data_IF_314148752696
#
_entry.id   IF_314148752696
#
_cell.length_a   1.000
_cell.length_b   1.000
_cell.length_c   1.000
_cell.angle_alpha   90.00
_cell.angle_beta   90.00
_cell.angle_gamma   90.00
#
_symmetry.space_group_name_H-M   'P 1'
#
loop_
_entity.id
_entity.type
_entity.pdbx_description
1 polymer ?
#
# COMPACT_ATOMS: atom_id res chain seq x y z
N UNK A 1 22.77 24.27 -12.69
CA UNK A 1 21.30 23.33 -13.60
C UNK A 1 21.71 22.58 -14.14
N UNK A 2 22.08 21.07 -14.29
CA UNK A 2 22.02 20.41 -15.67
C UNK A 2 21.20 20.16 -16.17
N UNK A 3 20.98 20.46 -17.74
CA UNK A 3 19.71 20.40 -18.74
C UNK A 3 19.65 18.89 -18.46
N UNK A 4 18.95 18.48 -17.52
CA UNK A 4 17.97 16.95 -17.70
C UNK A 4 17.10 17.03 -19.15
N UNK A 5 17.51 16.51 -19.83
CA UNK A 5 16.26 16.32 -21.11
C UNK A 5 15.70 15.69 -20.71
N UNK A 6 14.63 16.01 -20.33
CA UNK A 6 12.83 15.15 -20.22
C UNK A 6 12.62 14.74 -21.42
N UNK A 7 12.02 13.67 -21.54
CA UNK A 7 11.39 13.07 -22.41
C UNK A 7 9.84 13.53 -22.31
N UNK A 8 9.51 13.86 -23.72
CA UNK A 8 7.78 14.17 -24.00
C UNK A 8 7.26 12.72 -24.13
N UNK A 9 5.88 12.20 -23.60
CA UNK A 9 5.10 11.63 -22.95
C UNK A 9 4.94 11.45 -24.89
N UNK A 10 5.19 10.02 -25.44
CA UNK A 10 4.61 9.48 -26.66
C UNK A 10 4.61 8.24 -26.95
N UNK A 11 4.06 7.39 -27.67
CA UNK A 11 3.60 5.81 -27.80
C UNK A 11 4.89 4.99 -27.47
N UNK A 12 6.19 5.65 -27.78
CA UNK A 12 7.68 4.87 -27.16
C UNK A 12 7.80 4.65 -26.10
N UNK A 13 8.05 6.23 -25.62
CA UNK A 13 8.69 6.80 -23.75
C UNK A 13 7.25 6.06 -22.69
N UNK A 14 6.09 5.74 -23.11
CA UNK A 14 4.80 5.26 -22.54
C UNK A 14 5.25 3.91 -21.72
N UNK A 15 6.13 2.93 -22.72
CA UNK A 15 6.18 1.59 -22.16
C UNK A 15 7.05 1.91 -21.08
N UNK A 16 8.10 2.82 -20.49
CA UNK A 16 8.35 2.43 -19.21
C UNK A 16 7.69 2.60 -18.34
N UNK A 17 6.77 3.71 -18.18
CA UNK A 17 5.89 3.90 -17.07
C UNK A 17 4.98 2.74 -17.41
N UNK A 18 4.39 2.02 -18.42
CA UNK A 18 3.23 0.94 -18.52
C UNK A 18 3.98 -0.17 -18.02
N UNK A 19 5.48 -0.36 -18.17
CA UNK A 19 5.95 -1.71 -17.56
C UNK A 19 5.75 -1.31 -15.41
N UNK A 20 5.74 -0.17 -15.36
CA UNK A 20 6.53 0.27 -13.98
C UNK A 20 4.86 0.24 -13.51
N UNK A 21 4.07 0.51 -13.91
CA UNK A 21 2.57 0.69 -13.65
C UNK A 21 2.34 -1.28 -13.32
N UNK A 22 2.66 -1.93 -14.18
CA UNK A 22 2.68 -3.10 -14.19
C UNK A 22 2.85 -4.08 -13.22
N UNK A 23 4.34 -3.67 -12.47
CA UNK A 23 5.17 -3.98 -11.36
C UNK A 23 4.26 -3.00 -10.03
N UNK A 24 4.12 -2.15 -10.14
CA UNK A 24 3.33 -1.66 -9.15
C UNK A 24 1.94 -2.34 -8.82
N UNK A 25 0.88 -2.66 -10.22
CA UNK A 25 -0.26 -3.20 -9.49
C UNK A 25 0.61 -4.71 -9.09
N UNK A 26 1.38 -5.64 -9.60
CA UNK A 26 2.13 -6.96 -9.20
C UNK A 26 2.42 -6.84 -7.73
N UNK A 27 2.71 -5.99 -6.91
CA UNK A 27 2.93 -5.77 -5.72
C UNK A 27 1.44 -5.26 -4.89
N UNK A 28 0.50 -4.56 -4.98
CA UNK A 28 -0.25 -3.80 -4.27
C UNK A 28 -1.57 -5.10 -4.95
N UNK A 29 -1.45 -5.69 -5.92
CA UNK A 29 -2.64 -7.21 -6.00
C UNK A 29 -1.73 -8.59 -5.12
N UNK A 30 -1.14 -8.51 -4.97
CA UNK A 30 0.01 -9.57 -4.41
C UNK A 30 -0.12 -9.49 -3.03
N UNK A 31 -0.62 -8.48 -2.35
CA UNK A 31 -1.59 -8.33 -1.24
C UNK A 31 -2.80 -8.43 -0.80
N UNK A 32 -3.61 -8.10 -2.23
CA UNK A 32 -5.04 -8.20 -1.59
C UNK A 32 -5.52 -9.20 -2.13
N UNK A 33 -5.14 -9.71 -3.41
CA UNK A 33 -5.55 -11.26 -3.98
C UNK A 33 -5.56 -12.09 -3.32
N UNK A 34 -4.33 -12.09 -2.25
CA UNK A 34 -4.23 -13.59 -1.22
C UNK A 34 -4.93 -13.36 -0.12
N UNK A 35 -5.87 -11.75 0.51
CA UNK A 35 -6.37 -12.35 1.73
C UNK A 35 -7.54 -12.76 1.63
N UNK A 36 -8.50 -13.14 0.87
CA UNK A 36 -9.33 -14.13 0.96
C UNK A 36 -8.75 -15.78 1.20
N UNK A 37 -7.43 -15.96 0.51
CA UNK A 37 -6.91 -17.08 0.64
C UNK A 37 -6.32 -17.54 2.02
N UNK A 38 -6.27 -16.38 3.20
CA UNK A 38 -5.54 -16.77 4.29
C UNK A 38 -5.85 -17.58 5.35
N UNK A 39 -7.28 -17.75 4.92
CA UNK A 39 -7.92 -19.02 5.67
C UNK A 39 -7.39 -20.30 5.46
N UNK A 40 -7.25 -20.50 4.02
CA UNK A 40 -6.89 -22.08 3.92
C UNK A 40 -5.74 -22.00 3.95
N UNK A 41 -4.76 -21.18 3.62
CA UNK A 41 -3.35 -20.61 3.75
C UNK A 41 -2.92 -21.10 5.18
N UNK A 42 -3.87 -20.53 6.38
CA UNK A 42 -3.63 -21.36 7.63
C UNK A 42 -3.61 -22.69 8.10
N UNK A 43 -5.23 -23.08 7.00
CA UNK A 43 -5.79 -24.49 7.45
C UNK A 43 -4.52 -25.73 7.18
N UNK A 44 -3.83 -25.12 5.66
CA UNK A 44 -2.76 -25.86 5.33
C UNK A 44 -1.44 -25.65 5.77
N UNK A 45 -0.91 -24.87 6.70
CA UNK A 45 0.06 -24.90 7.53
C UNK A 45 -0.37 -25.40 8.92
N UNK A 46 -1.61 -25.88 9.42
CA UNK A 46 -2.36 -26.79 10.52
C UNK A 46 -2.08 -25.31 11.76
N UNK A 47 -2.20 -24.11 11.25
CA UNK A 47 -2.29 -22.88 12.69
C UNK A 47 -3.65 -22.24 12.74
N UNK A 48 -3.47 -21.74 13.98
CA UNK A 48 -5.38 -20.94 13.68
C UNK A 48 -5.41 -19.95 12.87
N UNK A 49 -6.74 -19.47 12.27
CA UNK A 49 -7.38 -18.85 11.34
C UNK A 49 -6.96 -17.24 11.94
N UNK A 50 -6.24 -16.96 12.99
CA UNK A 50 -5.91 -15.86 13.74
C UNK A 50 -4.94 -15.36 13.33
N UNK A 51 -3.86 -16.17 12.62
CA UNK A 51 -2.49 -15.73 11.87
C UNK A 51 -2.98 -15.47 10.30
N UNK A 52 -3.95 -15.02 9.96
CA UNK A 52 -4.25 -14.66 8.48
C UNK A 52 -3.85 -12.83 8.40
N UNK A 53 -4.40 -12.48 9.18
CA UNK A 53 -3.81 -10.94 9.45
C UNK A 53 -2.31 -10.72 9.21
N UNK A 54 -1.40 -11.08 9.99
CA UNK A 54 0.16 -11.54 9.97
C UNK A 54 0.50 -11.48 8.77
N UNK A 55 -0.25 -11.92 7.62
CA UNK A 55 0.31 -11.91 6.33
C UNK A 55 0.33 -10.62 5.62
N UNK A 56 -0.34 -9.76 5.88
CA UNK A 56 -0.65 -8.09 5.21
C UNK A 56 0.22 -7.38 6.46
N UNK A 57 0.37 -7.78 7.88
CA UNK A 57 1.24 -6.78 8.82
C UNK A 57 2.53 -6.73 8.28
N UNK A 58 3.08 -8.34 8.42
CA UNK A 58 4.58 -8.55 7.71
C UNK A 58 5.20 -8.05 6.53
N UNK A 59 4.06 -7.56 5.24
CA UNK A 59 4.08 -7.33 4.32
C UNK A 59 4.60 -5.80 4.08
N UNK A 60 3.58 -4.72 5.53
CA UNK A 60 3.58 -3.58 5.68
C UNK A 60 4.90 -3.41 6.21
N UNK A 61 5.24 -4.12 7.11
CA UNK A 61 6.41 -3.72 8.09
C UNK A 61 8.05 -4.24 6.91
N UNK A 62 7.69 -4.99 5.94
CA UNK A 62 9.05 -5.26 4.57
C UNK A 62 9.07 -3.50 4.02
N UNK A 63 8.15 -3.40 3.44
CA UNK A 63 7.61 -1.75 3.15
C UNK A 63 8.62 -0.71 3.98
N UNK A 64 8.18 -0.77 5.18
CA UNK A 64 8.67 0.15 6.40
C UNK A 64 10.19 -0.19 6.28
N UNK A 65 11.01 -1.20 6.35
CA UNK A 65 12.22 -1.47 6.87
C UNK A 65 13.37 -0.77 6.25
N UNK A 66 13.07 -0.79 5.09
CA UNK A 66 13.94 -0.11 3.77
C UNK A 66 13.98 0.96 2.72
N UNK A 67 12.95 1.99 3.23
CA UNK A 67 12.27 2.70 3.21
C UNK A 67 13.49 3.99 2.85
N UNK A 68 13.57 4.08 3.79
CA UNK A 68 14.76 5.13 4.39
C UNK A 68 15.68 5.01 3.46
N UNK A 69 16.62 3.64 3.00
CA UNK A 69 17.66 3.09 2.13
C UNK A 69 17.59 3.35 1.05
N UNK A 70 16.58 2.74 0.40
CA UNK A 70 16.26 2.35 -1.10
C UNK A 70 16.28 3.74 -1.94
N UNK A 71 15.99 4.79 -1.33
CA UNK A 71 15.88 6.04 -2.49
C UNK A 71 17.83 6.99 -2.33
N UNK A 72 18.73 6.80 -1.21
CA UNK A 72 20.07 7.23 -1.31
C UNK A 72 20.64 5.56 -2.05
N UNK A 73 20.01 4.75 -2.08
CA UNK A 73 21.11 3.10 -2.52
C UNK A 73 20.72 3.61 -4.02
N UNK A 74 19.52 4.04 -4.57
CA UNK A 74 19.31 4.42 -5.75
C UNK A 74 19.86 5.29 -6.16
N UNK A 75 20.05 6.72 -5.97
CA UNK A 75 20.68 7.83 -6.26
C UNK A 75 22.51 7.29 -6.44
N UNK A 76 22.93 6.53 -5.74
CA UNK A 76 24.08 5.90 -5.89
C UNK A 76 24.24 4.49 -6.78
N UNK A 77 23.80 3.37 -6.96
CA UNK A 77 24.03 2.75 -7.73
C UNK A 77 23.03 3.08 -9.44
N UNK A 78 22.32 3.84 -9.37
CA UNK A 78 21.80 4.03 -10.63
C UNK A 78 19.70 3.36 -10.42
N UNK A 79 18.73 4.06 -10.32
CA UNK A 79 17.70 4.15 -10.60
C UNK A 79 17.47 2.50 -11.15
N UNK A 80 17.36 2.36 -12.40
CA UNK A 80 17.54 1.28 -13.14
C UNK A 80 17.68 0.25 -12.77
N UNK A 81 18.90 -0.14 -12.26
CA UNK A 81 19.97 -1.39 -11.75
C UNK A 81 18.72 -1.41 -10.25
N UNK A 82 19.01 -0.73 -9.64
CA UNK A 82 17.70 -1.14 -8.30
C UNK A 82 16.41 -1.47 -8.39
N UNK A 83 15.92 -0.51 -9.00
CA UNK A 83 14.29 -0.88 -9.98
C UNK A 83 14.50 -2.23 -10.54
N UNK A 84 15.16 -2.76 -11.05
CA UNK A 84 15.47 -4.60 -11.77
C UNK A 84 15.86 -5.12 -10.96
N UNK A 85 16.71 -4.42 -9.73
CA UNK A 85 17.04 -5.88 -8.77
C UNK A 85 15.95 -6.05 -7.80
N UNK A 86 14.99 -4.61 -7.36
CA UNK A 86 14.13 -5.08 -6.98
C UNK A 86 12.74 -6.25 -7.22
N UNK A 87 12.70 -6.00 -8.75
CA UNK A 87 11.83 -6.36 -9.26
C UNK A 87 11.97 -8.02 -9.19
N UNK A 88 13.13 -8.43 -9.53
CA UNK A 88 13.85 -9.61 -9.61
C UNK A 88 13.64 -10.70 -8.19
N UNK A 89 14.04 -9.71 -6.97
CA UNK A 89 13.46 -10.04 -5.69
C UNK A 89 12.41 -10.37 -5.20
N UNK A 90 11.25 -9.16 -5.62
CA UNK A 90 10.19 -9.50 -5.57
C UNK A 90 9.42 -10.97 -5.99
N UNK A 91 9.65 -11.17 -7.48
CA UNK A 91 9.36 -12.58 -7.73
C UNK A 91 10.32 -13.71 -7.28
N UNK A 92 11.32 -13.69 -6.96
CA UNK A 92 11.84 -14.68 -6.27
C UNK A 92 11.17 -15.02 -5.32
N UNK A 93 11.11 -14.27 -4.08
CA UNK A 93 9.78 -14.05 -3.13
C UNK A 93 8.75 -14.76 -3.26
N UNK A 94 7.82 -14.11 -4.54
CA UNK A 94 7.00 -15.25 -4.99
C UNK A 94 7.02 -16.57 -5.25
N UNK A 95 8.17 -17.10 -6.05
CA UNK A 95 8.40 -18.65 -5.96
C UNK A 95 8.73 -19.16 -5.04
N UNK A 96 9.34 -18.37 -3.99
CA UNK A 96 9.97 -19.09 -3.06
C UNK A 96 8.95 -19.77 -1.77
N UNK A 97 7.93 -18.66 -1.69
CA UNK A 97 6.68 -19.28 -1.11
C UNK A 97 6.24 -20.22 -1.62
N UNK A 98 6.05 -21.24 -2.69
CA UNK A 98 5.37 -22.30 -3.41
C UNK A 98 6.46 -23.75 -2.55
N UNK A 99 7.36 -22.89 -1.80
CA UNK A 99 8.31 -24.19 -0.89
C UNK A 99 8.13 -23.72 0.25
N UNK A 100 7.24 -23.06 0.63
CA UNK A 100 7.00 -23.08 2.41
C UNK A 100 5.92 -23.88 3.00
N UNK A 101 6.34 -25.01 4.20
CA UNK A 101 5.44 -25.76 5.09
C UNK A 101 5.64 -25.17 6.31
N UNK A 102 5.95 -23.94 6.70
CA UNK A 102 5.36 -23.06 8.01
C UNK A 102 5.17 -22.28 7.62
N UNK A 103 4.28 -21.22 8.86
CA UNK A 103 3.76 -20.44 9.08
C UNK A 103 5.04 -19.01 8.88
N UNK A 104 5.94 -19.69 9.83
CA UNK A 104 7.10 -18.26 10.00
C UNK A 104 8.04 -18.16 8.29
N UNK A 105 8.25 -19.52 7.62
CA UNK A 105 8.35 -18.87 6.32
C UNK A 105 7.85 -18.29 5.94
N UNK A 106 6.62 -18.65 5.45
CA UNK A 106 5.58 -17.84 5.01
C UNK A 106 5.77 -16.49 5.80
N UNK A 107 5.61 -16.20 6.25
CA UNK A 107 5.49 -14.76 6.84
C UNK A 107 6.49 -13.80 6.74
N UNK A 108 8.11 -14.68 6.94
CA UNK A 108 9.41 -13.97 6.50
C UNK A 108 8.96 -13.83 4.89
N UNK A 109 8.76 -14.81 3.86
CA UNK A 109 8.94 -14.37 2.60
C UNK A 109 7.94 -12.99 2.26
N UNK A 110 6.52 -13.02 3.29
CA UNK A 110 5.97 -11.48 3.34
C UNK A 110 6.56 -10.85 3.53
N UNK A 111 7.32 -10.40 4.02
CA UNK A 111 8.10 -9.95 4.98
C UNK A 111 9.03 -9.22 3.52
N UNK A 112 9.67 -9.79 3.25
CA UNK A 112 10.54 -9.75 1.98
C UNK A 112 9.69 -9.21 1.06
N UNK A 113 8.87 -9.95 0.66
CA UNK A 113 7.57 -9.17 -0.54
C UNK A 113 7.41 -7.80 -0.44
N UNK A 114 7.19 -7.52 1.00
CA UNK A 114 6.91 -5.91 1.22
C UNK A 114 7.94 -5.41 1.02
N UNK A 115 9.14 -5.13 0.49
CA UNK A 115 9.90 -4.33 0.04
C UNK A 115 10.02 -3.76 -1.03
N UNK A 116 9.06 -4.50 -1.94
CA UNK A 116 8.61 -4.16 -3.58
C UNK A 116 7.31 -2.82 -3.06
N UNK A 117 6.84 -3.03 -2.01
CA UNK A 117 6.34 -1.07 -1.85
C UNK A 117 7.34 -0.47 -1.99
N UNK A 118 8.36 -0.22 -1.22
CA UNK A 118 9.32 0.42 -0.76
C UNK A 118 10.06 0.98 -2.50
N UNK A 119 10.41 -0.30 -3.11
CA UNK A 119 10.71 -0.32 -4.54
C UNK A 119 10.71 0.81 -5.41
N UNK A 120 8.72 0.57 -5.24
CA UNK A 120 8.02 1.80 -6.34
C UNK A 120 8.09 2.85 -5.50
N UNK A 121 7.63 3.33 -4.14
CA UNK A 121 7.48 4.49 -4.10
C UNK A 121 8.74 5.50 -4.22
N UNK A 122 9.85 4.88 -3.18
CA UNK A 122 11.32 5.42 -3.44
C UNK A 122 11.99 5.69 -4.77
N UNK A 123 11.89 4.71 -5.67
CA UNK A 123 12.93 4.35 -6.50
C UNK A 123 11.98 4.62 -8.12
N UNK A 124 10.75 4.23 -8.22
CA UNK A 124 10.16 4.12 -9.10
C UNK A 124 9.99 5.35 -9.58
N UNK A 125 8.90 6.42 -8.76
CA UNK A 125 8.43 7.84 -8.48
C UNK A 125 9.43 8.43 -8.79
N UNK A 126 10.54 8.40 -8.20
CA UNK A 126 11.71 9.23 -8.52
C UNK A 126 12.43 9.14 -9.98
N UNK A 127 12.43 7.76 -10.40
CA UNK A 127 12.50 7.60 -11.96
C UNK A 127 11.90 8.00 -12.98
N UNK A 128 10.38 8.40 -12.35
CA UNK A 128 9.66 8.56 -13.51
C UNK A 128 9.46 10.19 -13.94
N UNK A 129 10.06 10.85 -12.42
CA UNK A 129 10.23 11.98 -12.08
C UNK A 129 11.59 12.84 -12.69
N UNK A 130 12.32 12.50 -12.80
CA UNK A 130 13.44 12.35 -13.29
C UNK A 130 13.77 12.02 -14.89
N UNK A 131 12.49 11.13 -15.33
CA UNK A 131 13.26 10.99 -17.00
C UNK A 131 11.74 11.91 -17.75
N UNK A 132 11.08 12.60 -16.99
CA UNK A 132 9.53 13.34 -17.69
C UNK A 132 9.69 14.44 -17.48
N UNK A 133 9.00 15.44 -18.49
CA UNK A 133 8.62 16.92 -18.41
C UNK A 133 7.60 16.74 -16.92
N UNK A 134 7.78 17.96 -15.81
CA UNK A 134 6.67 17.91 -14.67
C UNK A 134 5.47 17.32 -15.00
N UNK A 135 4.54 17.83 -16.16
CA UNK A 135 3.42 17.93 -16.58
C UNK A 135 3.02 16.50 -17.08
N UNK A 136 3.99 15.92 -17.68
CA UNK A 136 4.20 14.46 -18.18
C UNK A 136 3.89 13.22 -16.85
N UNK A 137 5.04 13.62 -16.05
CA UNK A 137 5.19 13.08 -14.42
C UNK A 137 4.15 12.70 -14.35
N UNK A 138 3.45 13.96 -13.48
CA UNK A 138 1.77 13.97 -12.39
C UNK A 138 1.27 13.25 -13.55
N UNK A 139 0.94 13.07 -14.95
CA UNK A 139 -0.26 12.14 -15.77
C UNK A 139 0.13 10.62 -15.55
N UNK A 140 1.62 10.40 -15.35
CA UNK A 140 1.76 9.08 -14.75
C UNK A 140 1.85 8.67 -13.75
N UNK A 141 2.31 9.85 -12.64
CA UNK A 141 1.72 9.59 -11.07
C UNK A 141 0.38 9.03 -10.96
N UNK A 142 -0.22 10.22 -11.45
CA UNK A 142 -1.90 9.99 -11.36
C UNK A 142 -2.20 8.59 -12.19
N UNK A 143 -2.21 8.07 -12.85
CA UNK A 143 -2.40 6.64 -13.62
C UNK A 143 -1.93 5.74 -12.15
N UNK A 144 -0.55 5.28 -11.92
CA UNK A 144 0.02 5.04 -11.17
C UNK A 144 -0.89 5.14 -9.39
N UNK A 145 -1.31 6.27 -9.13
CA UNK A 145 -2.17 6.26 -7.76
C UNK A 145 -3.52 5.79 -8.19
N UNK A 146 -3.96 5.45 -9.48
CA UNK A 146 -5.63 4.97 -9.62
C UNK A 146 -5.13 3.72 -9.88
N UNK A 147 -3.97 3.00 -10.44
CA UNK A 147 -3.83 1.29 -10.70
C UNK A 147 -3.53 1.11 -8.96
N UNK A 148 -3.18 1.66 -8.11
CA UNK A 148 -2.96 1.46 -6.58
C UNK A 148 -4.68 1.33 -5.92
N UNK A 149 -5.44 1.95 -6.45
CA UNK A 149 -6.96 2.05 -5.89
C UNK A 149 -7.92 0.56 -6.64
N UNK A 150 -7.24 0.44 -7.50
CA UNK A 150 -7.82 -0.96 -8.29
C UNK A 150 -7.55 -2.22 -7.22
N UNK A 151 -6.10 -2.22 -6.75
CA UNK A 151 -5.67 -3.69 -6.66
C UNK A 151 -6.73 -3.72 -5.60
N UNK A 152 -7.06 -2.85 -4.32
CA UNK A 152 -7.88 -3.54 -3.41
C UNK A 152 -9.14 -3.65 -3.47
N UNK A 153 -9.55 -3.20 -4.58
CA UNK A 153 -10.92 -3.75 -4.92
C UNK A 153 -11.12 -4.79 -5.69
N UNK A 154 -10.30 -5.06 -6.68
CA UNK A 154 -10.32 -6.12 -7.19
C UNK A 154 -9.44 -7.46 -6.83
N UNK A 155 -8.14 -7.23 -6.04
CA UNK A 155 -7.58 -8.49 -5.25
C UNK A 155 -8.80 -9.18 -4.49
N UNK A 156 -9.58 -9.16 -3.52
CA UNK A 156 -10.32 -9.72 -2.69
C UNK A 156 -11.14 -10.50 -3.62
N UNK A 157 -11.98 -9.47 -4.77
CA UNK A 157 -12.93 -10.45 -5.20
C UNK A 157 -12.25 -11.54 -6.41
N UNK A 158 -11.67 -11.13 -7.21
CA UNK A 158 -10.29 -11.92 -7.92
C UNK A 158 -9.86 -12.86 -7.19
N UNK A 159 -9.56 -12.89 -5.70
CA UNK A 159 -8.81 -14.06 -4.91
C UNK A 159 -9.41 -14.70 -4.13
N UNK A 160 -10.83 -14.34 -4.09
CA UNK A 160 -12.15 -15.32 -3.39
C UNK A 160 -12.52 -15.75 -4.59
N UNK A 161 -12.80 -15.65 -5.84
CA UNK A 161 -13.06 -16.44 -6.99
C UNK A 161 -11.94 -17.20 -7.66
N UNK A 162 -10.59 -16.88 -7.45
CA UNK A 162 -9.55 -17.94 -7.80
C UNK A 162 -9.32 -19.30 -6.25
N UNK A 163 -9.85 -19.04 -5.45
CA UNK A 163 -9.67 -20.09 -4.28
C UNK A 163 -10.32 -20.94 -4.59
N UNK A 164 -11.99 -20.60 -4.89
CA UNK A 164 -12.75 -21.50 -5.15
C UNK A 164 -12.22 -22.71 -6.09
N UNK A 165 -11.71 -22.52 -7.37
CA UNK A 165 -11.49 -23.45 -8.12
C UNK A 165 -9.87 -23.83 -8.10
N UNK A 166 -9.12 -23.17 -7.86
CA UNK A 166 -7.28 -23.30 -7.77
C UNK A 166 -6.75 -22.96 -6.23
N UNK A 167 -6.04 -23.80 -6.11
CA UNK A 167 -4.77 -23.55 -4.84
C UNK A 167 -4.24 -22.13 -4.71
N UNK A 168 -4.44 -21.71 -3.76
CA UNK A 168 -3.93 -20.04 -3.68
C UNK A 168 -2.46 -20.27 -3.97
N UNK A 169 -1.45 -21.42 -3.92
CA UNK A 169 0.13 -21.36 -4.83
C UNK A 169 0.34 -20.35 -6.29
N UNK A 170 -0.95 -20.68 -7.03
CA UNK A 170 -1.05 -19.95 -8.50
C UNK A 170 -1.39 -18.62 -8.02
N UNK A 171 -1.96 -18.51 -7.25
CA UNK A 171 -2.20 -16.69 -6.87
C UNK A 171 -0.60 -16.25 -6.85
N UNK A 172 0.28 -16.44 -6.40
CA UNK A 172 1.75 -15.92 -6.33
C UNK A 172 2.48 -16.66 -7.56
N UNK A 173 2.03 -17.52 -7.95
CA UNK A 173 2.64 -17.54 -9.88
C UNK A 173 2.15 -16.41 -10.39
N UNK A 174 1.08 -16.34 -10.56
CA UNK A 174 0.44 -15.13 -11.15
C UNK A 174 1.13 -14.00 -11.25
N UNK A 175 1.45 -13.58 -10.06
CA UNK A 175 1.96 -12.28 -9.56
C UNK A 175 3.48 -12.01 -9.58
N UNK A 176 4.24 -13.53 -9.57
CA UNK A 176 5.25 -13.28 -10.04
C UNK A 176 5.87 -13.48 -11.81
N UNK A 177 4.65 -14.03 -11.96
CA UNK A 177 4.75 -13.96 -14.26
C UNK A 177 4.38 -12.43 -14.18
N UNK A 178 3.64 -11.60 -13.62
CA UNK A 178 3.59 -10.30 -13.78
C UNK A 178 4.86 -9.22 -13.24
N UNK A 179 5.24 -9.78 -12.28
CA UNK A 179 6.20 -9.01 -12.30
C UNK A 179 7.58 -9.15 -13.48
N UNK A 180 8.24 -10.17 -13.09
CA UNK A 180 8.95 -10.67 -14.42
C UNK A 180 8.64 -9.75 -15.72
N UNK A 181 7.25 -10.23 -16.06
CA UNK A 181 6.54 -10.01 -17.17
C UNK A 181 6.89 -8.32 -17.29
N UNK A 182 7.05 -7.44 -15.95
CA UNK A 182 7.11 -5.97 -16.07
C UNK A 182 8.99 -6.17 -15.76
N UNK A 183 9.47 -6.55 -15.08
CA UNK A 183 10.88 -6.81 -15.55
C UNK A 183 11.69 -6.69 -16.99
N UNK A 184 10.71 -7.55 -17.68
CA UNK A 184 11.21 -7.51 -19.45
C UNK A 184 11.03 -6.27 -19.79
N UNK A 185 9.89 -5.21 -19.59
CA UNK A 185 9.54 -3.96 -19.81
C UNK A 185 10.33 -2.77 -19.32
N UNK A 186 10.90 -2.88 -18.16
CA UNK A 186 11.37 -2.49 -17.55
C UNK A 186 12.82 -2.40 -17.88
N UNK A 187 13.67 -3.37 -17.96
CA UNK A 187 15.09 -3.49 -18.80
C UNK A 187 15.12 -2.94 -20.22
N UNK A 188 14.02 -3.58 -21.31
CA UNK A 188 14.01 -2.64 -22.22
C UNK A 188 14.51 -1.19 -22.07
N UNK A 189 12.53 -0.54 -22.42
CA UNK A 189 12.22 0.58 -21.93
C UNK A 189 12.86 1.90 -21.18
N UNK A 190 13.35 0.93 -20.00
CA UNK A 190 14.20 2.37 -18.90
C UNK A 190 15.02 3.00 -19.19
N UNK A 191 15.48 4.24 -19.85
CA UNK A 191 16.37 4.76 -19.56
C UNK A 191 17.20 4.37 -18.60
N UNK A 192 18.69 4.38 -18.71
CA UNK A 192 19.97 3.99 -18.15
C UNK A 192 20.76 5.78 -18.07
N UNK A 193 20.52 6.72 -16.88
CA UNK A 193 21.06 7.69 -16.94
C UNK A 193 22.79 7.05 -16.00
N UNK A 194 23.41 7.91 -16.24
CA UNK A 194 24.64 7.94 -16.03
C UNK A 194 24.53 8.73 -13.99
N UNK A 195 24.98 7.97 -13.47
CA UNK A 195 24.83 8.45 -11.96
C UNK A 195 25.34 9.36 -11.71
N UNK A 196 24.75 10.86 -11.30
CA UNK A 196 25.84 12.00 -10.98
C UNK A 196 26.12 11.96 -9.67
N UNK A 197 27.06 11.20 -9.20
CA UNK A 197 28.13 11.02 -8.05
C UNK A 197 28.15 12.07 -7.20
N UNK A 198 27.17 12.79 -6.76
CA UNK A 198 27.03 13.17 -5.67
C UNK A 198 27.26 12.01 -4.24
N UNK A 199 28.53 12.09 -4.00
CA UNK A 199 28.89 11.03 -3.26
C UNK A 199 28.85 12.11 -0.98
N UNK A 200 27.53 12.11 -0.75
CA UNK A 200 27.34 12.62 0.80
C UNK A 200 26.97 11.34 0.90
N UNK A 201 28.27 11.79 2.50
CA UNK A 201 28.31 10.25 3.29
C UNK A 201 27.02 9.78 3.84
N UNK A 202 26.48 8.42 3.95
CA UNK A 202 25.45 7.75 4.94
C UNK A 202 25.34 8.47 6.31
N UNK A 203 26.14 9.10 6.53
CA UNK A 203 25.93 9.69 8.03
C UNK A 203 24.87 10.99 7.71
N UNK A 204 24.91 11.84 6.98
CA UNK A 204 23.97 12.64 6.51
C UNK A 204 22.50 12.24 6.60
N UNK A 205 22.09 10.92 6.07
CA UNK A 205 20.83 10.44 6.38
C UNK A 205 20.54 10.49 7.57
N UNK A 206 21.51 9.87 8.42
CA UNK A 206 20.87 9.90 10.09
C UNK A 206 21.13 11.28 10.68
N UNK A 207 21.67 12.00 10.15
CA UNK A 207 21.49 13.33 11.04
C UNK A 207 20.00 13.92 10.41
N UNK A 208 19.48 13.63 8.87
CA UNK A 208 18.17 14.72 8.42
C UNK A 208 16.99 13.77 9.44
N UNK A 209 16.93 12.78 9.18
CA UNK A 209 16.03 11.79 9.74
C UNK A 209 15.94 11.95 11.27
N UNK A 210 17.25 12.13 12.57
CA UNK A 210 17.25 12.83 13.57
C UNK A 210 16.14 14.08 13.98
N UNK A 211 16.79 14.84 12.53
CA UNK A 211 16.21 16.29 12.66
C UNK A 211 14.37 15.83 12.57
N UNK A 212 14.00 14.99 11.57
CA UNK A 212 12.98 14.82 10.96
C UNK A 212 11.55 14.01 12.52
N UNK A 213 12.36 13.08 13.02
CA UNK A 213 12.12 12.37 14.02
C UNK A 213 11.95 13.63 15.41
N UNK A 214 13.03 14.32 15.41
CA UNK A 214 12.57 15.23 16.94
C UNK A 214 12.06 16.81 16.32
N UNK A 215 11.19 16.72 15.41
CA UNK A 215 10.20 17.42 15.14
C UNK A 215 8.85 16.98 15.49
N UNK A 216 8.34 17.91 16.75
CA UNK A 216 6.82 17.24 17.40
C UNK A 216 6.12 17.73 16.30
N UNK A 217 5.55 18.16 15.50
CA UNK A 217 4.30 18.96 14.67
C UNK A 217 4.89 17.57 13.18
N UNK A 218 5.59 17.19 13.08
CA UNK A 218 5.72 16.14 12.49
C UNK A 218 5.71 14.80 12.59
N UNK A 219 6.20 14.57 13.61
CA UNK A 219 5.51 13.45 14.91
C UNK A 219 3.81 13.39 14.83
N UNK A 220 3.19 14.15 15.58
CA UNK A 220 1.86 14.54 15.61
C UNK A 220 1.14 14.38 14.23
N UNK A 221 1.51 15.33 13.14
CA UNK A 221 0.60 14.67 11.85
C UNK A 221 1.09 13.15 11.89
N UNK A 222 2.21 12.74 11.36
CA UNK A 222 2.30 11.57 11.01
C UNK A 222 1.55 10.39 11.56
N UNK A 223 1.47 10.58 13.02
CA UNK A 223 0.82 9.67 14.03
C UNK A 223 -0.84 9.64 14.22
N UNK A 224 -1.43 10.90 13.33
CA UNK A 224 -2.91 11.11 13.10
C UNK A 224 -2.90 10.17 11.81
N UNK A 225 -1.95 10.18 11.02
CA UNK A 225 -2.68 9.31 9.61
C UNK A 225 -2.99 7.76 9.90
N UNK A 226 -2.46 7.41 11.03
CA UNK A 226 -2.55 5.74 10.92
C UNK A 226 -4.12 5.92 11.85
N UNK A 227 -4.22 6.78 12.69
CA UNK A 227 -5.70 6.79 12.98
C UNK A 227 -7.17 7.05 12.33
N UNK A 228 -6.33 7.67 11.02
CA UNK A 228 -7.34 7.67 9.54
C UNK A 228 -7.44 6.45 9.23
N UNK A 229 -6.45 5.90 8.60
CA UNK A 229 -6.12 4.96 7.89
C UNK A 229 -6.29 3.06 8.24
N UNK A 230 -6.30 2.99 9.72
CA UNK A 230 -6.38 1.97 10.50
C UNK A 230 -7.45 1.11 10.33
N UNK A 231 -8.80 1.81 10.28
CA UNK A 231 -9.85 1.03 10.21
C UNK A 231 -10.08 0.00 8.78
N UNK A 232 -9.91 0.73 7.30
CA UNK A 232 -9.63 0.18 6.11
C UNK A 232 -8.14 -0.96 6.90
N UNK A 233 -7.29 -0.61 6.95
CA UNK A 233 -6.33 -1.47 7.04
C UNK A 233 -6.79 -2.95 7.77
N UNK A 234 -7.34 -2.41 8.88
CA UNK A 234 -7.89 -3.83 9.94
C UNK A 234 -9.20 -4.40 9.33
N UNK A 235 -9.75 -3.96 8.47
CA UNK A 235 -10.82 -4.19 7.88
C UNK A 235 -10.07 -4.92 6.13
N UNK A 236 -9.41 -4.98 5.90
CA UNK A 236 -8.47 -5.58 4.72
C UNK A 236 -7.86 -6.89 5.47
N UNK A 237 -7.35 -6.57 6.57
CA UNK A 237 -6.91 -7.53 7.58
C UNK A 237 -7.42 -9.01 8.29
N UNK A 238 -8.60 -8.11 8.42
CA UNK A 238 -9.73 -9.07 9.65
C UNK A 238 -10.94 -9.08 8.83
N UNK A 239 -11.17 -8.84 7.79
CA UNK A 239 -12.32 -9.49 6.98
C UNK A 239 -12.24 -10.62 6.71
N UNK A 240 -11.85 -11.10 6.12
CA UNK A 240 -11.84 -13.05 5.68
C UNK A 240 -12.19 -13.72 7.26
N UNK A 241 -11.02 -13.18 8.53
CA UNK A 241 -12.02 -13.85 9.62
C UNK A 241 -13.63 -13.54 9.93
N UNK A 242 -13.83 -12.50 10.22
CA UNK A 242 -15.25 -12.46 10.32
C UNK A 242 -16.17 -12.16 9.24
N UNK A 243 -15.86 -11.95 8.13
CA UNK A 243 -17.04 -12.40 7.24
C UNK A 243 -17.02 -14.07 6.74
N UNK A 244 -15.97 -14.53 6.49
CA UNK A 244 -15.63 -16.19 6.38
C UNK A 244 -15.77 -17.08 7.17
N UNK A 245 -14.90 -16.80 8.33
CA UNK A 245 -15.25 -18.01 9.43
C UNK A 245 -16.23 -17.75 10.06
N UNK A 246 -16.31 -16.60 10.75
CA UNK A 246 -17.50 -16.26 12.14
C UNK A 246 -18.90 -16.28 11.37
N UNK A 247 -19.00 -15.05 10.19
CA UNK A 247 -20.56 -15.21 9.90
C UNK A 247 -20.69 -15.80 8.28
N UNK A 248 -19.32 -16.85 8.22
CA UNK A 248 -19.70 -18.19 7.44
C UNK A 248 -20.65 -17.85 6.18
N UNK A 249 -19.90 -16.50 5.19
CA UNK A 249 -20.51 -15.74 4.08
C UNK A 249 -19.20 -16.87 3.35
N UNK A 250 -20.14 -16.86 1.90
CA UNK A 250 -19.07 -17.43 0.64
C UNK A 250 -18.27 -16.69 0.25
N UNK A 251 -16.96 -17.46 -0.67
CA UNK A 251 -16.22 -16.37 -1.02
C UNK A 251 -16.96 -15.34 -1.93
N UNK A 252 -17.79 -15.87 -2.68
CA UNK A 252 -18.40 -14.72 -3.46
C UNK A 252 -19.08 -13.43 -2.61
N UNK A 253 -19.84 -13.91 -1.52
CA UNK A 253 -20.61 -12.86 -1.10
C UNK A 253 -19.18 -12.29 -0.04
N UNK A 254 -18.16 -12.55 0.01
CA UNK A 254 -17.05 -11.58 0.75
C UNK A 254 -16.14 -10.57 0.29
N UNK A 255 -15.87 -11.36 -1.91
CA UNK A 255 -15.99 -10.37 -2.30
C UNK A 255 -16.38 -9.18 -2.97
N UNK A 256 -18.15 -9.64 -2.96
CA UNK A 256 -18.70 -8.37 -3.06
C UNK A 256 -19.05 -7.74 -1.55
N UNK A 257 -19.21 -7.85 -0.62
CA UNK A 257 -19.14 -7.31 0.60
C UNK A 257 -18.01 -6.28 0.69
N UNK A 258 -16.96 -6.20 -0.12
CA UNK A 258 -15.42 -5.50 -0.60
C UNK A 258 -16.30 -4.35 -1.11
N UNK A 259 -16.79 -4.20 -2.24
CA UNK A 259 -17.32 -3.00 -3.10
C UNK A 259 -17.48 -2.21 -2.67
N UNK A 260 -18.81 -1.93 -1.28
CA UNK A 260 -19.38 -0.88 -1.13
C UNK A 260 -18.06 -0.02 -0.04
N UNK A 261 -17.19 -0.71 0.80
CA UNK A 261 -16.42 -0.39 1.47
C UNK A 261 -15.27 0.33 0.55
N UNK A 262 -14.67 -0.30 -0.46
CA UNK A 262 -13.77 0.45 -1.29
C UNK A 262 -14.47 1.61 -1.85
N UNK A 263 -15.35 1.30 -2.36
CA UNK A 263 -16.55 2.29 -3.06
C UNK A 263 -16.52 4.05 -2.62
N UNK A 264 -16.85 3.23 -0.95
CA UNK A 264 -16.52 4.56 0.25
C UNK A 264 -15.60 5.39 -0.18
N UNK A 265 -14.28 5.08 0.22
CA UNK A 265 -12.69 5.81 -0.66
C UNK A 265 -12.70 6.60 -1.47
N UNK A 266 -12.96 5.82 -2.38
CA UNK A 266 -13.04 6.47 -3.98
C UNK A 266 -13.99 7.32 -4.01
N UNK A 267 -15.44 7.31 -3.86
CA UNK A 267 -16.10 8.38 -3.69
C UNK A 267 -15.77 9.54 -2.92
N UNK A 268 -15.41 9.19 -1.44
CA UNK A 268 -14.56 10.63 -0.49
C UNK A 268 -13.25 11.05 -1.49
N UNK A 269 -12.19 10.48 -1.92
CA UNK A 269 -11.40 10.70 -2.88
C UNK A 269 -11.81 11.62 -4.12
N UNK A 270 -13.02 11.61 -4.61
CA UNK A 270 -13.97 12.22 -5.93
C UNK A 270 -14.21 13.11 -4.82
N UNK A 271 -14.92 13.44 -3.99
CA UNK A 271 -15.88 14.73 -3.11
C UNK A 271 -14.82 15.40 -2.76
N UNK A 272 -13.34 15.49 -1.95
CA UNK A 272 -12.13 16.21 -1.73
C UNK A 272 -11.76 16.61 -3.02
N UNK A 273 -11.56 15.86 -3.78
CA UNK A 273 -11.09 16.86 -5.18
C UNK A 273 -12.48 17.98 -5.92
N UNK A 274 -13.31 17.88 -5.92
CA UNK A 274 -14.24 18.72 -5.97
C UNK A 274 -14.87 19.89 -5.03
N UNK A 275 -14.29 19.76 -3.68
CA UNK A 275 -14.39 20.39 -2.38
C UNK A 275 -12.85 21.40 -2.11
N UNK A 276 -11.75 20.56 -2.42
CA UNK A 276 -10.41 20.91 -2.08
C UNK A 276 -10.46 22.31 -2.61
N UNK A 277 -10.46 23.18 -3.74
CA UNK A 277 -10.37 24.32 -3.93
C UNK A 277 -11.35 25.12 -3.78
N UNK A 278 -12.41 24.55 -2.56
CA UNK A 278 -13.53 25.89 -2.08
C UNK A 278 -13.57 25.68 -0.51
N UNK A 279 -12.88 24.87 -0.33
CA UNK A 279 -12.82 24.84 1.21
C UNK A 279 -11.06 24.83 1.68
N UNK A 280 -11.01 25.89 3.01
CA UNK A 280 -8.98 26.20 3.36
C UNK A 280 -9.05 24.04 3.62
N UNK A 281 -7.76 23.91 3.42
CA UNK A 281 -7.42 22.79 3.39
C UNK A 281 -7.66 22.03 4.77
N UNK A 282 -7.57 22.22 6.34
CA UNK A 282 -7.78 21.53 7.32
C UNK A 282 -9.38 21.39 7.24
N UNK A 283 -10.62 21.95 6.82
CA UNK A 283 -11.53 22.14 6.79
C UNK A 283 -12.47 20.62 5.98
N UNK A 284 -11.19 20.28 5.03
CA UNK A 284 -11.98 18.70 4.36
C UNK A 284 -11.58 17.39 5.76
N UNK A 285 -10.48 17.63 7.01
CA UNK A 285 -10.08 16.83 8.10
C UNK A 285 -11.79 16.96 8.96
N UNK A 286 -11.65 18.31 9.21
CA UNK A 286 -12.92 18.25 10.02
C UNK A 286 -14.43 18.00 9.44
N UNK A 287 -14.50 17.99 8.16
CA UNK A 287 -15.59 17.00 7.72
C UNK A 287 -15.58 15.72 7.56
N UNK A 288 -14.46 14.96 7.29
CA UNK A 288 -14.34 13.72 6.99
C UNK A 288 -14.43 13.03 9.04
N UNK A 289 -13.91 13.33 9.56
CA UNK A 289 -13.64 12.61 10.61
C UNK A 289 -15.38 12.70 11.35
N UNK A 290 -15.94 13.27 11.64
CA UNK A 290 -17.72 13.44 12.12
C UNK A 290 -18.17 12.46 10.96
N UNK A 291 -17.98 12.12 10.10
CA UNK A 291 -18.65 10.65 8.85
C UNK A 291 -17.93 9.57 9.41
N UNK A 292 -16.72 9.67 9.54
CA UNK A 292 -16.00 8.14 10.74
C UNK A 292 -16.53 8.04 11.58
N UNK A 293 -16.70 8.88 12.31
CA UNK A 293 -17.22 8.66 13.90
C UNK A 293 -18.51 8.38 13.86
N UNK A 294 -20.14 8.94 13.03
CA UNK A 294 -21.06 8.37 12.34
C UNK A 294 -20.49 6.66 12.10
N UNK A 295 -20.08 6.56 10.58
CA UNK A 295 -19.49 5.26 11.02
C UNK A 295 -19.03 4.09 11.97
N UNK A 296 -18.54 4.42 12.78
CA UNK A 296 -18.05 3.78 13.99
C UNK A 296 -19.02 3.48 15.00
N UNK A 297 -20.04 4.74 14.98
CA UNK A 297 -21.04 4.54 15.94
C UNK A 297 -22.03 3.43 15.23
N UNK A 298 -22.10 3.18 13.89
CA UNK A 298 -23.19 2.35 13.29
C UNK A 298 -22.45 0.79 13.71
N UNK A 299 -21.18 0.81 13.18
CA UNK A 299 -20.81 -0.40 13.69
C UNK A 299 -20.77 -1.20 15.07
N UNK A 300 -20.68 -0.41 16.07
CA UNK A 300 -21.13 -0.19 17.77
C UNK A 300 -22.70 -1.08 17.74
N UNK A 301 -23.66 -0.17 16.59
CA UNK A 301 -24.90 -0.62 17.18
C UNK A 301 -25.53 -2.32 16.45
N UNK A 302 -24.33 -2.12 15.65
CA UNK A 302 -24.53 -4.01 14.69
C UNK A 302 -23.96 -4.99 15.86
N UNK A 303 -22.98 -4.32 16.52
CA UNK A 303 -22.46 -5.37 17.55
C UNK A 303 -23.48 -5.45 18.61
N UNK A 304 -24.22 -4.47 18.96
CA UNK A 304 -25.10 -4.56 20.09
C UNK A 304 -26.52 -5.12 19.46
N UNK A 305 -26.44 -4.83 18.29
CA UNK A 305 -28.43 -5.59 17.80
C UNK A 305 -27.83 -6.48 16.18
N UNK A 306 -26.97 -7.63 16.81
CA UNK A 306 -26.64 -8.70 15.98
C UNK A 306 -27.42 -9.14 14.61
N UNK A 307 -29.07 -8.84 15.28
CA UNK A 307 -29.35 -9.06 13.72
C UNK A 307 -29.70 -8.24 12.69
N UNK A 308 -28.42 -7.15 12.65
CA UNK A 308 -28.43 -6.50 11.45
C UNK A 308 -26.64 -6.01 11.68
N UNK A 309 -26.14 -6.84 11.87
CA UNK A 309 -24.90 -6.69 11.98
C UNK A 309 -23.86 -6.89 10.97
N UNK A 310 -24.35 -7.80 9.71
CA UNK A 310 -23.66 -7.26 8.41
C UNK A 310 -23.87 -6.20 7.56
N UNK A 311 -25.35 -5.40 7.59
CA UNK A 311 -25.64 -4.19 7.30
C UNK A 311 -24.84 -2.82 7.95
N UNK A 312 -24.86 -3.06 9.41
CA UNK A 312 -23.99 -2.01 10.17
C UNK A 312 -22.31 -2.35 9.93
N UNK A 313 -22.34 -3.57 9.58
CA UNK A 313 -20.46 -3.26 9.14
C UNK A 313 -20.05 -2.77 7.64
N UNK A 314 -21.16 -3.08 6.83
CA UNK A 314 -20.81 -2.76 5.53
C UNK A 314 -21.26 -1.43 5.66
N UNK A 315 -22.07 -0.72 5.85
CA UNK A 315 -22.61 0.85 6.08
C UNK A 315 -21.19 1.67 6.93
N UNK A 316 -21.36 1.24 8.04
CA UNK A 316 -20.37 1.63 9.02
C UNK A 316 -19.18 2.15 8.07
N UNK A 317 -18.41 0.87 7.81
CA UNK A 317 -17.02 0.83 7.19
C UNK A 317 -17.16 1.67 5.71
N UNK A 318 -18.36 1.69 4.98
CA UNK A 318 -18.23 2.20 4.22
C UNK A 318 -18.38 3.93 4.58
N UNK A 319 -18.83 4.46 5.46
CA UNK A 319 -18.83 6.00 5.85
C UNK A 319 -17.61 6.27 6.45
N UNK A 320 -16.87 5.35 7.31
CA UNK A 320 -15.48 5.25 7.31
C UNK A 320 -14.39 5.21 6.05
N UNK A 321 -14.53 5.07 5.55
CA UNK A 321 -13.74 4.90 4.29
C UNK A 321 -14.12 6.31 3.40
N UNK A 322 -14.93 6.65 3.24
CA UNK A 322 -16.00 7.75 2.83
C UNK A 322 -14.88 9.13 3.77
N UNK A 323 -15.13 9.08 4.63
CA UNK A 323 -14.48 9.99 5.80
C UNK A 323 -12.59 10.09 5.60
N UNK A 324 -12.14 8.73 5.59
CA UNK A 324 -10.82 8.65 5.06
C UNK A 324 -10.59 8.65 3.75
N UNK A 325 -10.93 9.18 2.79
CA UNK A 325 -10.66 9.66 1.44
C UNK A 325 -11.27 11.17 1.29
N UNK A 326 -11.72 11.72 2.20
CA UNK A 326 -12.08 12.61 2.15
C UNK A 326 -10.19 13.46 3.25
N UNK A 327 -10.38 13.13 4.02
CA UNK A 327 -9.08 13.79 4.93
C UNK A 327 -7.50 12.96 5.13
N UNK A 328 -7.50 11.70 4.44
CA UNK A 328 -6.23 11.13 4.74
C UNK A 328 -5.15 11.79 4.04
N UNK A 329 -5.39 11.89 2.36
CA UNK A 329 -4.64 13.05 1.37
C UNK A 329 -4.06 14.31 2.32
N UNK A 330 -5.09 14.59 2.72
CA UNK A 330 -4.49 16.31 3.30
C UNK A 330 -3.65 16.05 4.81
N UNK A 331 -4.25 15.36 5.10
CA UNK A 331 -2.89 15.09 6.49
C UNK A 331 -1.81 14.74 6.47
N UNK A 332 -1.91 13.60 5.06
CA UNK A 332 -0.66 13.23 4.66
C UNK A 332 0.28 14.27 4.19
N UNK A 333 -0.20 15.27 3.11
CA UNK A 333 0.56 16.10 2.81
C UNK A 333 0.48 17.41 4.03
N UNK A 334 -0.14 17.55 5.07
CA UNK A 334 0.33 18.92 6.04
C UNK A 334 1.75 18.01 6.58
N UNK A 335 1.62 16.52 6.89
CA UNK A 335 2.85 15.69 7.39
C UNK A 335 4.23 16.26 6.78
N UNK A 336 3.99 16.06 5.22
CA UNK A 336 5.19 16.33 3.97
C UNK A 336 5.89 17.41 4.25
N UNK A 337 4.81 18.39 4.70
CA UNK A 337 5.01 19.72 4.65
C UNK A 337 5.64 20.58 6.00
N UNK A 338 5.65 19.30 6.90
CA UNK A 338 5.44 20.10 8.70
C UNK A 338 7.58 19.62 8.81
N UNK A 339 8.18 19.95 7.91
CA UNK A 339 9.41 19.74 8.27
C UNK A 339 10.10 20.49 6.80
N UNK A 340 11.61 21.52 7.22
CA UNK A 340 12.32 21.92 6.48
C UNK A 340 13.49 20.82 5.33
N UNK A 341 13.48 19.42 6.33
CA UNK A 341 14.13 18.60 5.49
C UNK A 341 13.78 18.02 4.48
N UNK A 342 15.09 17.83 3.27
CA UNK A 342 14.19 16.75 2.20
C UNK A 342 13.19 16.20 2.12
N UNK A 343 12.24 16.37 1.08
CA UNK A 343 10.96 16.34 1.11
C UNK A 343 10.94 14.36 1.01
N UNK A 344 11.76 14.08 -0.21
CA UNK A 344 12.03 12.37 -0.19
C UNK A 344 12.29 11.87 1.36
N UNK A 345 13.28 12.92 2.13
CA UNK A 345 13.65 12.59 3.40
C UNK A 345 12.25 12.27 4.00
N UNK A 346 11.97 13.33 4.50
CA UNK A 346 10.18 13.43 5.29
C UNK A 346 9.23 12.48 4.80
N UNK A 347 9.16 12.10 3.35
CA UNK A 347 8.27 11.08 2.99
C UNK A 347 8.84 9.38 3.48
N UNK A 348 9.87 9.20 3.65
CA UNK A 348 9.74 7.44 4.01
C UNK A 348 10.03 8.07 5.40
N UNK A 349 9.78 9.04 5.94
CA UNK A 349 10.20 8.96 7.70
C UNK A 349 8.58 8.67 7.80
N UNK A 350 8.00 9.33 6.61
CA UNK A 350 6.05 9.41 6.74
C UNK A 350 5.39 7.71 6.29
N UNK A 351 6.52 7.23 5.51
CA UNK A 351 5.81 5.66 5.14
C UNK A 351 6.36 4.95 6.20
N UNK A 352 7.37 5.10 6.73
CA UNK A 352 8.28 4.15 7.98
C UNK A 352 7.04 4.03 8.98
N UNK A 353 6.85 5.18 9.47
CA UNK A 353 6.33 5.08 10.98
C UNK A 353 4.63 4.68 10.40
N UNK A 354 3.91 5.18 9.27
CA UNK A 354 2.35 4.60 8.92
C UNK A 354 2.55 3.19 9.17
N UNK A 355 3.36 2.45 8.15
CA UNK A 355 3.24 1.29 8.01
C UNK A 355 3.54 0.67 9.13
N UNK A 356 4.56 0.93 10.09
CA UNK A 356 4.89 0.10 11.45
C UNK A 356 4.05 0.63 11.85
N UNK A 357 2.92 1.25 12.56
CA UNK A 357 1.67 1.72 13.27
C UNK A 357 0.91 0.60 12.47
N UNK A 358 0.48 0.28 11.06
CA UNK A 358 -0.50 -0.55 10.80
C UNK A 358 0.32 -1.75 11.10
N UNK A 359 1.47 -2.43 10.94
CA UNK A 359 1.73 -3.76 11.25
C UNK A 359 1.47 -3.90 12.95
N UNK A 360 1.92 -2.80 13.41
CA UNK A 360 1.88 -3.00 15.43
C UNK A 360 0.44 -3.16 15.79
N UNK A 361 -0.37 -2.40 14.79
CA UNK A 361 -1.72 -2.50 15.13
C UNK A 361 -2.68 -3.95 14.88
N UNK A 362 -2.62 -4.13 14.06
CA UNK A 362 -2.98 -5.29 13.19
C UNK A 362 -2.18 -6.45 14.15
N UNK A 363 -1.10 -6.46 14.55
CA UNK A 363 -0.43 -7.49 15.14
C UNK A 363 -1.11 -7.67 16.69
N UNK A 364 -1.37 -6.24 17.26
CA UNK A 364 -1.95 -6.56 18.42
C UNK A 364 -3.59 -6.46 18.34
N UNK A 365 -4.21 -6.54 17.39
CA UNK A 365 -5.47 -6.93 17.16
C UNK A 365 -5.36 -8.23 17.51
N UNK A 366 -5.01 -8.72 16.40
CA UNK A 366 -4.74 -10.32 16.56
C UNK A 366 -4.31 -10.90 17.65
N UNK A 367 -3.69 -10.31 18.15
CA UNK A 367 -3.56 -10.83 19.88
C UNK A 367 -4.38 -11.00 20.58
N UNK A 368 -5.18 -9.83 20.45
CA UNK A 368 -6.32 -10.08 21.58
C UNK A 368 -7.34 -10.82 21.03
N UNK A 369 -7.53 -10.82 19.50
CA UNK A 369 -8.38 -11.85 18.86
C UNK A 369 -8.65 -13.31 19.23
N UNK A 370 -6.96 -13.91 20.04
CA UNK A 370 -6.92 -14.86 20.33
C UNK A 370 -7.11 -15.36 22.21
#
# INVERSE_FOLDING_TARGET
MKNIQTTALNRTTLMFPLALVLFEFAVYIGNDLIQPAMLAITEDFGVSATWAPSSMSFYLLGGASVAWLLGPLSDRLGRKKVLLSGVLFFALCCFLILLTRQIEHFLTLRFLQGIGLSVISAVGYAAIQENFAERDAIKVMALMANISLLAPLLGPVLGAFLIDYVSWHWGFVAIALLALLSWVGLKKQMPSHKVSVTKQPFSYLFDDFKKVFSNRQFLGLTLALPLVGMPLMLWIALSPIILVDELKLTSVQYGLAQFPVFLGLIVGNIVLIKIIDRLALGKTVLIGLPIMLTGTLILILGVVWQAYLIPCLLIGMTLICFGEGISFSVLYRFALMSSEVSKGTVAAAVSMLLMTSFFAMIELVRYLYT
#
